data_IF_185087115160
#
_entry.id   IF_185087115160
#
_cell.length_a   1.000
_cell.length_b   1.000
_cell.length_c   1.000
_cell.angle_alpha   90.00
_cell.angle_beta   90.00
_cell.angle_gamma   90.00
#
_symmetry.space_group_name_H-M   'P 1'
#
loop_
_entity.id
_entity.type
_entity.pdbx_description
1 polymer ?
#
# COMPACT_ATOMS: atom_id res chain seq x y z
N UNK A 1 14.78 -2.12 -22.30
CA UNK A 1 13.92 -3.56 -22.81
C UNK A 1 13.06 -3.77 -22.08
N UNK A 2 12.99 -3.88 -20.65
CA UNK A 2 12.03 -4.33 -19.92
C UNK A 2 10.64 -3.66 -19.59
N UNK A 3 11.06 -1.94 -19.45
CA UNK A 3 10.28 -0.97 -19.57
C UNK A 3 8.51 -0.61 -20.67
N UNK A 4 9.55 -1.28 -21.72
CA UNK A 4 8.72 -0.88 -22.88
C UNK A 4 7.93 -2.06 -22.92
N UNK A 5 7.61 -3.47 -22.64
CA UNK A 5 6.49 -4.41 -22.65
C UNK A 5 5.63 -3.86 -20.85
N UNK A 6 5.81 -3.24 -20.24
CA UNK A 6 4.63 -2.80 -18.85
C UNK A 6 3.86 -1.53 -19.45
N UNK A 7 4.55 -0.86 -20.58
CA UNK A 7 3.10 0.03 -21.39
C UNK A 7 2.44 -0.62 -22.44
N UNK A 8 3.38 -1.32 -22.79
CA UNK A 8 2.17 -2.03 -23.91
C UNK A 8 0.74 -2.87 -23.25
N UNK A 9 1.43 -3.54 -21.90
CA UNK A 9 0.36 -4.03 -20.83
C UNK A 9 -0.91 -3.30 -20.77
N UNK A 10 -0.41 -2.45 -20.31
CA UNK A 10 -1.34 -0.86 -19.92
C UNK A 10 -2.34 0.02 -21.04
N UNK A 11 -1.65 -0.36 -22.01
CA UNK A 11 -2.54 -0.08 -23.00
C UNK A 11 -3.37 -0.92 -24.09
N UNK A 12 -3.03 -2.37 -23.47
CA UNK A 12 -4.56 -3.55 -24.02
C UNK A 12 -5.44 -3.33 -23.38
N UNK A 13 -5.40 -2.67 -21.88
CA UNK A 13 -6.77 -2.69 -20.97
C UNK A 13 -7.34 -1.94 -21.14
N UNK A 14 -6.84 -0.17 -21.86
CA UNK A 14 -8.13 0.55 -22.48
C UNK A 14 -9.07 0.17 -23.59
N UNK A 15 -8.54 -0.65 -23.84
CA UNK A 15 -9.05 -0.87 -25.07
C UNK A 15 -10.70 -1.93 -25.43
N UNK A 16 -10.99 -1.92 -23.88
CA UNK A 16 -12.37 -3.01 -23.49
C UNK A 16 -13.57 -1.71 -23.22
N UNK A 17 -13.66 -0.68 -24.21
CA UNK A 17 -15.07 0.19 -23.48
C UNK A 17 -15.47 -0.98 -25.19
N UNK A 18 -16.13 -1.88 -24.77
CA UNK A 18 -17.90 -2.18 -25.38
C UNK A 18 -18.55 -1.44 -25.65
N UNK A 19 -18.91 -0.98 -26.93
CA UNK A 19 -19.66 -0.06 -27.67
C UNK A 19 -20.91 -0.19 -27.17
N UNK A 20 -21.36 0.35 -26.03
CA UNK A 20 -23.26 0.24 -25.22
C UNK A 20 -23.61 0.46 -26.79
N UNK A 21 -24.35 -0.54 -26.86
CA UNK A 21 -25.32 -0.81 -28.40
C UNK A 21 -26.15 0.17 -27.66
N UNK A 22 -26.53 1.13 -27.51
CA UNK A 22 -27.74 2.63 -27.61
C UNK A 22 -28.85 1.39 -28.42
N UNK A 23 -29.53 0.58 -28.13
CA UNK A 23 -30.85 0.08 -28.84
C UNK A 23 -31.75 1.08 -28.38
N UNK A 24 -31.91 1.79 -28.80
CA UNK A 24 -33.45 3.06 -28.51
C UNK A 24 -33.99 2.08 -27.91
N UNK A 25 -34.89 1.79 -27.10
CA UNK A 25 -35.86 0.98 -26.18
C UNK A 25 -37.04 1.26 -27.09
N UNK A 26 -37.51 -0.04 -27.66
CA UNK A 26 -38.77 0.46 -28.58
C UNK A 26 -39.55 -0.12 -28.13
N UNK A 27 -39.81 -0.95 -27.30
CA UNK A 27 -40.75 -1.92 -26.60
C UNK A 27 -41.13 -1.29 -24.91
N UNK A 28 -41.87 -1.67 -24.02
CA UNK A 28 -42.50 -1.31 -22.40
C UNK A 28 -40.95 -2.42 -22.27
N UNK A 29 -41.00 -3.65 -22.88
CA UNK A 29 -40.20 -4.78 -22.01
C UNK A 29 -38.87 -4.15 -22.62
N UNK A 30 -38.32 -3.59 -23.17
CA UNK A 30 -36.90 -2.54 -23.21
C UNK A 30 -36.70 -2.32 -21.78
N UNK A 31 -37.51 -1.48 -21.29
CA UNK A 31 -37.26 -0.75 -20.30
C UNK A 31 -36.85 -1.41 -19.57
N UNK A 32 -37.81 -2.44 -19.26
CA UNK A 32 -38.02 -2.84 -17.94
C UNK A 32 -36.44 -3.81 -17.91
N UNK A 33 -36.35 -4.11 -18.90
CA UNK A 33 -35.00 -4.72 -19.26
C UNK A 33 -33.65 -3.97 -18.73
N UNK A 34 -33.47 -2.94 -19.07
CA UNK A 34 -32.89 -1.80 -18.98
C UNK A 34 -32.72 -2.06 -18.05
N UNK A 35 -33.75 -1.72 -17.39
CA UNK A 35 -33.50 -1.01 -15.68
C UNK A 35 -33.29 -2.49 -15.00
N UNK A 36 -33.58 -3.51 -15.12
CA UNK A 36 -33.09 -4.77 -14.80
C UNK A 36 -31.53 -4.90 -14.71
N UNK A 37 -30.60 -4.19 -15.77
CA UNK A 37 -29.50 -4.49 -16.44
C UNK A 37 -28.68 -3.31 -15.53
N UNK A 38 -29.26 -2.24 -15.40
CA UNK A 38 -28.78 -1.12 -14.99
C UNK A 38 -28.91 -1.94 -13.27
N UNK A 39 -29.62 -1.96 -12.58
CA UNK A 39 -29.66 -2.76 -10.64
C UNK A 39 -29.12 -3.78 -10.70
N UNK A 40 -28.51 -4.68 -11.87
CA UNK A 40 -27.48 -5.84 -11.78
C UNK A 40 -26.05 -5.28 -11.56
N UNK A 41 -25.95 -4.22 -12.72
CA UNK A 41 -24.82 -3.32 -13.00
C UNK A 41 -24.23 -2.85 -11.78
N UNK A 42 -25.46 -1.92 -10.58
CA UNK A 42 -24.66 -1.74 -9.45
C UNK A 42 -24.49 -2.38 -8.55
N UNK A 43 -25.21 -3.36 -8.82
CA UNK A 43 -25.13 -4.97 -7.52
C UNK A 43 -24.05 -5.61 -7.57
N UNK A 44 -23.34 -5.33 -8.94
CA UNK A 44 -21.72 -5.79 -8.68
C UNK A 44 -20.66 -4.51 -8.86
N UNK A 45 -20.93 -3.52 -8.65
CA UNK A 45 -20.20 -2.53 -8.12
C UNK A 45 -20.33 -2.37 -7.07
N UNK A 46 -21.00 -2.66 -5.93
CA UNK A 46 -21.36 -2.00 -4.98
C UNK A 46 -20.83 -3.58 -4.33
N UNK A 47 -20.87 -4.40 -4.85
CA UNK A 47 -20.22 -5.60 -4.21
C UNK A 47 -18.73 -6.04 -4.12
N UNK A 48 -18.22 -5.22 -5.76
CA UNK A 48 -16.77 -4.96 -5.63
C UNK A 48 -16.24 -4.17 -5.07
N UNK A 49 -17.23 -2.86 -4.57
CA UNK A 49 -16.59 -2.26 -3.70
C UNK A 49 -16.03 -2.65 -2.26
N UNK A 50 -17.17 -3.59 -1.99
CA UNK A 50 -16.94 -4.06 -0.28
C UNK A 50 -15.84 -4.71 -0.25
N UNK A 51 -15.40 -5.82 -1.65
CA UNK A 51 -14.19 -6.60 -1.43
C UNK A 51 -13.11 -5.76 -1.61
N UNK A 52 -13.15 -4.69 -2.18
CA UNK A 52 -11.50 -3.93 -2.12
C UNK A 52 -11.30 -3.36 -0.81
N UNK A 53 -12.53 -2.77 -0.58
CA UNK A 53 -12.64 -2.32 1.72
C UNK A 53 -12.60 -3.18 2.45
N UNK A 54 -12.23 -4.69 2.27
CA UNK A 54 -11.91 -5.32 2.72
C UNK A 54 -10.93 -6.12 3.02
N UNK A 55 -10.44 -5.82 1.56
CA UNK A 55 -8.80 -6.35 1.10
C UNK A 55 -8.08 -4.64 1.74
N UNK A 56 -8.50 -3.61 1.31
CA UNK A 56 -8.14 -2.44 2.10
C UNK A 56 -7.76 -2.05 3.89
N UNK A 57 -8.61 -2.86 4.16
CA UNK A 57 -8.67 -2.71 5.74
C UNK A 57 -7.46 -3.37 6.00
N UNK A 58 -7.94 -4.93 5.58
CA UNK A 58 -6.77 -5.96 5.98
C UNK A 58 -5.15 -5.30 5.75
N UNK A 59 -4.97 -5.04 4.51
CA UNK A 59 -3.68 -4.13 4.24
C UNK A 59 -3.26 -3.20 5.08
N UNK A 60 -4.00 -3.01 5.82
CA UNK A 60 -3.54 -1.18 6.61
C UNK A 60 -3.49 -2.19 7.66
N UNK A 61 -3.83 -3.16 8.21
CA UNK A 61 -3.58 -4.22 9.59
C UNK A 61 -2.43 -4.59 9.31
N UNK A 62 -2.11 -5.12 8.40
CA UNK A 62 -0.76 -5.97 7.64
C UNK A 62 0.59 -4.92 8.11
N UNK A 63 -0.20 -3.80 7.32
CA UNK A 63 0.95 -2.59 7.81
C UNK A 63 1.12 -1.93 9.18
N UNK A 64 0.19 -2.04 9.82
CA UNK A 64 0.13 -1.95 11.32
C UNK A 64 1.59 -2.60 12.05
N UNK A 65 0.93 -4.32 11.60
CA UNK A 65 2.01 -4.68 12.32
C UNK A 65 3.46 -5.18 11.69
N UNK A 66 3.83 -4.67 10.70
CA UNK A 66 4.98 -4.17 10.00
C UNK A 66 5.68 -2.97 11.00
N UNK A 67 4.89 -1.83 11.15
CA UNK A 67 5.19 -1.05 12.50
C UNK A 67 5.81 -1.55 13.92
N UNK A 68 4.77 -2.09 14.15
CA UNK A 68 4.88 -2.78 15.35
C UNK A 68 6.42 -3.66 15.59
N UNK A 69 6.46 -4.52 14.25
CA UNK A 69 8.12 -5.05 14.78
C UNK A 69 9.20 -4.37 13.99
N UNK A 70 9.05 -3.58 13.11
CA UNK A 70 10.21 -2.29 13.17
C UNK A 70 10.24 -1.47 14.36
N UNK A 71 9.50 -1.64 15.17
CA UNK A 71 9.49 -1.11 16.23
C UNK A 71 10.47 -1.46 17.52
N UNK A 72 10.03 -2.70 17.24
CA UNK A 72 10.79 -4.05 18.51
C UNK A 72 12.46 -3.86 17.73
N UNK A 73 12.41 -4.21 16.41
CA UNK A 73 13.66 -4.61 15.44
C UNK A 73 14.70 -3.03 16.75
N UNK A 74 14.26 -2.30 16.33
CA UNK A 74 15.01 -0.88 16.74
C UNK A 74 15.19 -1.26 18.20
N UNK A 75 14.37 -1.02 18.76
CA UNK A 75 14.19 -2.03 20.54
C UNK A 75 15.50 -2.74 20.67
N UNK A 76 15.71 -3.85 20.09
CA UNK A 76 16.56 -4.90 19.91
C UNK A 76 18.00 -4.53 19.79
N UNK A 77 18.19 -3.27 19.10
CA UNK A 77 19.23 -2.73 17.76
C UNK A 77 19.90 -1.95 19.62
N UNK A 78 18.99 -0.93 20.08
CA UNK A 78 19.31 -0.34 21.47
C UNK A 78 19.97 -1.18 21.97
N UNK A 79 19.34 -2.06 22.46
CA UNK A 79 19.62 -3.23 23.86
C UNK A 79 20.92 -3.54 23.64
N UNK A 80 21.15 -4.35 22.18
CA UNK A 80 22.72 -4.48 21.75
C UNK A 80 23.60 -3.90 21.82
N UNK A 81 23.12 -2.49 21.54
CA UNK A 81 24.19 -1.10 21.35
C UNK A 81 25.05 -1.13 22.77
N UNK A 82 23.68 -1.16 23.71
CA UNK A 82 23.99 -1.07 25.30
C UNK A 82 24.51 -2.27 25.96
N UNK A 83 24.36 -3.16 25.39
CA UNK A 83 25.17 -4.17 25.78
C UNK A 83 26.83 -4.05 25.06
N UNK A 84 26.85 -4.18 23.71
CA UNK A 84 28.09 -3.76 23.84
C UNK A 84 29.18 -2.68 24.50
N UNK A 85 28.49 -1.77 24.80
CA UNK A 85 29.09 -0.58 25.92
C UNK A 85 29.45 -0.77 27.31
N UNK A 86 28.56 -1.70 27.57
CA UNK A 86 28.94 -2.33 28.83
C UNK A 86 30.22 -3.70 28.94
N UNK A 87 29.99 -4.75 27.94
CA UNK A 87 30.96 -5.26 27.47
C UNK A 87 32.62 -4.76 27.33
N UNK A 88 32.60 -3.83 26.60
CA UNK A 88 33.95 -2.81 26.04
C UNK A 88 34.48 -2.11 27.54
N UNK A 89 33.58 -1.12 28.33
CA UNK A 89 33.86 -1.07 29.47
C UNK A 89 34.23 -2.09 30.18
N UNK A 90 33.85 -2.89 30.85
CA UNK A 90 34.07 -3.95 31.58
C UNK A 90 35.69 -4.83 30.79
N UNK A 91 35.95 -4.87 29.62
CA UNK A 91 37.12 -5.13 28.97
C UNK A 91 38.24 -4.26 29.23
N UNK A 92 38.01 -2.67 29.06
CA UNK A 92 38.52 -1.58 29.48
C UNK A 92 39.24 -1.77 31.31
N UNK A 93 37.92 -2.13 31.82
CA UNK A 93 38.47 -2.41 33.36
C UNK A 93 39.73 -3.63 33.80
N UNK A 94 39.22 -4.20 32.52
CA UNK A 94 40.22 -6.03 33.19
C UNK A 94 41.41 -5.19 32.48
N UNK A 95 41.86 -4.95 31.59
CA UNK A 95 42.77 -4.34 31.18
C UNK A 95 43.51 -3.39 31.78
N UNK A 96 43.23 -2.74 32.68
CA UNK A 96 43.55 -1.69 33.53
C UNK A 96 44.14 -2.27 34.60
N UNK A 97 43.29 -3.07 35.55
CA UNK A 97 43.27 -4.02 36.42
C UNK A 97 44.45 -5.14 36.53
N UNK A 98 44.55 -5.94 34.75
CA UNK A 98 46.03 -6.43 34.51
C UNK A 98 47.33 -5.88 34.50
N UNK A 99 47.23 -4.47 33.99
CA UNK A 99 47.90 -3.73 33.82
C UNK A 99 48.79 -3.28 34.65
N UNK A 100 47.98 -2.34 36.06
CA UNK A 100 47.88 -2.43 37.17
C UNK A 100 48.56 -3.74 37.94
N UNK A 101 48.55 -5.13 37.86
CA UNK A 101 48.77 -6.14 38.73
C UNK A 101 50.25 -6.01 38.03
N UNK A 102 51.03 -6.21 36.73
CA UNK A 102 51.96 -5.80 35.98
C UNK A 102 52.91 -4.49 36.63
N UNK A 103 52.62 -3.61 36.70
CA UNK A 103 53.08 -2.29 37.10
C UNK A 103 53.83 -2.85 38.61
N UNK A 104 52.63 -3.29 39.40
CA UNK A 104 52.79 -3.65 40.39
C UNK A 104 54.03 -4.72 40.75
N UNK A 105 53.84 -5.45 40.10
CA UNK A 105 54.99 -6.51 39.96
C UNK A 105 56.11 -5.99 39.30
N UNK A 106 56.01 -4.88 38.34
CA UNK A 106 57.29 -3.89 37.74
C UNK A 106 57.67 -3.21 38.87
N UNK A 107 56.90 -1.96 39.75
CA UNK A 107 57.78 -1.01 40.30
C UNK A 107 58.03 -2.16 42.06
N UNK A 108 58.05 -3.22 42.29
CA UNK A 108 58.54 -3.97 43.01
C UNK A 108 59.87 -3.52 43.15
N UNK A 109 61.20 -3.50 41.68
CA UNK A 109 62.13 -3.29 41.65
C UNK A 109 62.96 -3.12 40.06
N UNK A 110 61.89 -2.38 39.75
CA UNK A 110 62.77 -1.57 38.26
C UNK A 110 63.12 -2.79 37.43
N UNK A 111 62.36 -1.96 36.17
CA UNK A 111 62.28 -2.86 35.14
C UNK A 111 62.77 -3.95 34.62
N UNK A 112 62.61 -5.02 35.04
CA UNK A 112 62.71 -6.50 34.60
C UNK A 112 61.97 -7.49 35.77
N UNK A 113 60.48 -6.75 35.39
CA UNK A 113 59.52 -7.56 36.79
C UNK A 113 59.01 -8.70 36.84
N UNK A 114 58.34 -9.40 35.79
CA UNK A 114 58.30 -10.66 35.87
C UNK A 114 59.66 -11.51 36.14
N UNK A 115 60.45 -11.41 35.41
CA UNK A 115 62.04 -12.05 35.67
C UNK A 115 62.20 -12.01 37.21
N UNK A 116 62.29 -10.92 37.84
CA UNK A 116 62.72 -10.36 39.13
C UNK A 116 61.60 -10.89 39.93
N UNK A 117 60.45 -10.68 39.84
CA UNK A 117 59.37 -11.30 40.85
C UNK A 117 59.55 -13.04 40.43
N UNK A 118 59.90 -13.53 40.07
CA UNK A 118 60.26 -14.93 39.43
C UNK A 118 61.67 -15.35 39.84
N UNK A 119 62.56 -14.70 40.07
CA UNK A 119 63.79 -14.84 40.20
C UNK A 119 64.15 -14.35 41.80
N UNK A 120 63.51 -13.73 41.82
CA UNK A 120 63.30 -13.19 43.75
C UNK A 120 62.76 -14.23 44.98
N UNK A 121 62.60 -15.77 44.20
CA UNK A 121 62.23 -16.70 44.79
C UNK A 121 63.01 -17.50 46.05
N UNK A 122 62.83 -17.21 46.92
CA UNK A 122 63.49 -17.52 48.61
C UNK A 122 64.22 -19.48 48.12
N UNK A 123 63.38 -20.17 47.25
CA UNK A 123 63.83 -21.48 47.11
C UNK A 123 63.20 -21.96 45.49
N UNK A 124 63.30 -23.19 45.25
CA UNK A 124 62.87 -23.85 44.18
C UNK A 124 61.42 -23.98 44.29
N UNK A 125 61.32 -24.26 45.06
CA UNK A 125 59.73 -24.51 45.30
C UNK A 125 58.87 -23.33 45.18
N UNK A 126 59.42 -22.09 45.48
CA UNK A 126 58.65 -21.21 45.62
C UNK A 126 58.82 -20.17 43.98
N UNK A 127 60.39 -20.45 43.63
CA UNK A 127 59.72 -20.09 42.04
C UNK A 127 59.38 -20.85 41.04
N UNK A 128 59.06 -22.20 41.35
CA UNK A 128 57.90 -22.81 40.63
C UNK A 128 56.51 -22.39 41.06
N UNK A 129 56.64 -22.12 42.44
CA UNK A 129 55.28 -21.45 42.49
C UNK A 129 54.74 -20.13 41.83
N UNK A 130 55.72 -19.27 41.74
CA UNK A 130 55.81 -17.82 41.07
C UNK A 130 55.53 -18.03 39.67
N UNK A 131 56.19 -18.82 39.46
CA UNK A 131 56.50 -19.08 37.71
C UNK A 131 54.92 -19.41 37.68
N UNK A 132 53.80 -20.50 38.21
CA UNK A 132 52.80 -21.04 38.09
C UNK A 132 51.47 -19.90 38.35
N UNK A 133 51.83 -19.00 39.54
CA UNK A 133 50.92 -17.69 39.56
C UNK A 133 50.73 -16.91 38.25
N UNK A 134 51.86 -16.40 38.40
CA UNK A 134 52.30 -15.48 36.79
C UNK A 134 51.31 -16.38 35.52
N UNK A 135 52.09 -17.84 35.19
CA UNK A 135 51.28 -18.31 34.08
C UNK A 135 49.53 -18.09 33.81
N UNK A 136 49.45 -18.80 35.22
CA UNK A 136 47.65 -18.75 35.48
C UNK A 136 46.93 -17.31 35.44
N UNK A 137 47.29 -16.64 35.76
CA UNK A 137 46.65 -14.87 35.92
C UNK A 137 46.80 -14.77 34.89
N UNK A 138 48.07 -14.77 34.04
CA UNK A 138 48.01 -14.65 32.12
C UNK A 138 46.79 -15.03 31.20
N UNK A 139 46.92 -16.65 31.68
CA UNK A 139 46.13 -17.36 31.08
C UNK A 139 44.91 -16.94 31.47
N UNK A 140 44.50 -16.83 32.43
CA UNK A 140 42.76 -16.32 32.84
C UNK A 140 42.30 -14.89 32.18
N UNK A 141 43.17 -14.19 32.58
CA UNK A 141 42.92 -12.85 31.69
C UNK A 141 42.84 -12.80 30.00
N UNK A 142 43.41 -13.71 29.54
CA UNK A 142 43.62 -13.80 28.23
C UNK A 142 42.35 -14.71 27.67
N UNK A 143 41.87 -15.79 28.45
CA UNK A 143 40.76 -16.04 28.76
C UNK A 143 39.58 -15.15 28.19
N UNK A 144 39.51 -14.57 29.49
CA UNK A 144 38.18 -13.37 29.86
C UNK A 144 38.15 -12.56 28.86
N UNK A 145 39.81 -11.82 28.38
CA UNK A 145 39.26 -10.83 27.43
C UNK A 145 38.96 -11.62 25.85
N UNK A 146 39.21 -12.69 25.71
CA UNK A 146 38.79 -13.59 24.61
C UNK A 146 37.31 -13.70 24.29
N UNK A 147 36.44 -13.93 25.17
CA UNK A 147 35.44 -14.16 25.57
C UNK A 147 34.76 -13.00 25.73
N UNK A 148 35.04 -11.70 26.07
CA UNK A 148 34.49 -10.61 26.14
C UNK A 148 34.58 -10.03 24.70
N UNK A 149 35.62 -10.28 23.69
CA UNK A 149 35.73 -9.86 22.60
C UNK A 149 35.02 -10.60 21.01
N UNK A 150 34.43 -11.89 21.70
CA UNK A 150 33.82 -12.95 21.21
C UNK A 150 32.04 -12.57 21.31
N UNK A 151 31.52 -11.93 22.52
CA UNK A 151 30.04 -11.62 23.01
C UNK A 151 30.39 -9.83 22.27
N UNK A 152 31.30 -9.06 22.11
CA UNK A 152 31.06 -8.02 21.18
C UNK A 152 30.86 -8.20 19.70
N UNK A 153 31.53 -9.45 19.34
CA UNK A 153 31.39 -9.97 17.77
C UNK A 153 30.28 -10.39 18.05
N UNK A 154 29.36 -11.11 18.29
CA UNK A 154 28.21 -11.94 18.15
C UNK A 154 27.08 -10.65 18.45
N UNK A 155 27.43 -9.62 19.61
CA UNK A 155 26.07 -8.63 19.59
C UNK A 155 26.48 -7.57 18.71
N UNK A 156 27.52 -7.81 17.43
CA UNK A 156 27.54 -6.71 16.58
C UNK A 156 27.13 -7.35 15.44
N UNK A 157 27.17 -8.47 14.69
CA UNK A 157 26.56 -9.29 14.22
C UNK A 157 25.22 -9.76 14.18
N UNK A 158 24.41 -9.15 15.24
CA UNK A 158 22.88 -9.30 15.98
C UNK A 158 22.83 -7.98 15.00
N UNK A 159 23.41 -7.02 15.50
CA UNK A 159 22.93 -5.23 15.69
C UNK A 159 22.73 -5.50 13.44
N UNK A 160 23.67 -5.83 12.84
CA UNK A 160 23.91 -5.83 11.40
C UNK A 160 22.89 -7.02 11.13
N UNK A 161 22.23 -8.04 11.35
CA UNK A 161 21.20 -8.80 10.96
C UNK A 161 19.73 -8.49 11.32
N UNK A 162 19.82 -7.59 12.61
CA UNK A 162 18.40 -6.47 12.83
C UNK A 162 18.34 -5.36 11.79
N UNK A 163 19.51 -4.71 11.44
CA UNK A 163 19.61 -3.48 10.61
C UNK A 163 18.89 -4.08 9.06
N UNK A 164 19.42 -5.01 8.82
CA UNK A 164 18.81 -5.97 7.47
C UNK A 164 17.38 -6.41 7.19
N UNK A 165 17.05 -7.17 8.38
CA UNK A 165 14.96 -7.00 9.03
C UNK A 165 14.95 -5.94 9.20
N UNK A 166 15.12 -4.91 9.72
CA UNK A 166 14.29 -3.95 9.04
C UNK A 166 14.30 -3.04 7.81
N UNK A 167 15.73 -2.89 6.84
CA UNK A 167 15.85 -2.44 5.81
C UNK A 167 14.69 -3.49 4.92
N UNK A 168 14.31 -4.93 5.12
CA UNK A 168 13.02 -5.63 4.38
C UNK A 168 11.66 -5.27 4.85
N UNK A 169 11.52 -5.09 5.65
CA UNK A 169 10.33 -5.15 6.60
C UNK A 169 9.96 -3.28 6.11
N UNK A 170 10.80 -2.27 5.65
CA UNK A 170 10.62 -0.90 5.33
C UNK A 170 10.38 -1.00 4.07
N UNK A 171 10.81 -2.33 3.31
CA UNK A 171 10.33 -2.63 1.45
C UNK A 171 9.22 -3.02 1.68
N UNK A 172 8.52 -4.00 2.29
CA UNK A 172 7.62 -4.69 2.79
C UNK A 172 6.37 -3.06 2.83
N UNK A 173 6.60 -2.52 3.80
CA UNK A 173 5.72 -1.42 3.82
C UNK A 173 5.89 -0.53 2.64
N UNK A 174 6.58 -0.24 2.58
CA UNK A 174 6.55 0.31 0.87
C UNK A 174 5.60 0.01 -0.12
N UNK A 175 5.59 -1.49 -0.33
CA UNK A 175 5.17 -1.92 -1.09
C UNK A 175 3.19 -1.89 -0.92
N UNK A 176 2.66 -2.64 0.62
CA UNK A 176 1.40 -2.38 0.91
C UNK A 176 1.52 -0.88 1.15
N UNK A 177 1.75 -0.15 1.35
CA UNK A 177 1.19 1.47 1.13
C UNK A 177 1.20 1.84 -0.81
N UNK A 178 1.93 1.13 -1.34
CA UNK A 178 1.25 1.34 -3.12
C UNK A 178 0.10 0.49 -3.15
N UNK A 179 -0.31 -0.59 -2.48
CA UNK A 179 -1.00 -1.39 -2.74
C UNK A 179 -2.96 -0.39 -1.79
N UNK A 180 -2.34 -0.21 -0.83
CA UNK A 180 -3.14 0.73 -0.10
C UNK A 180 -4.00 1.46 -0.77
N UNK A 181 -2.59 3.08 -1.47
CA UNK A 181 -3.00 3.63 -2.61
C UNK A 181 -3.76 3.70 -3.17
N UNK A 182 -3.59 2.14 -4.11
CA UNK A 182 -4.23 1.40 -5.41
C UNK A 182 -5.51 1.05 -5.19
N UNK A 183 -5.94 0.47 -3.92
CA UNK A 183 -6.91 0.12 -2.95
C UNK A 183 -7.85 1.38 -3.04
N UNK A 184 -7.43 2.16 -2.32
CA UNK A 184 -8.53 3.50 -2.41
C UNK A 184 -8.58 4.07 -3.65
N UNK A 185 -8.07 4.20 -4.34
CA UNK A 185 -8.67 5.02 -6.37
C UNK A 185 -9.82 3.51 -6.67
N UNK A 186 -9.41 2.54 -6.22
CA UNK A 186 -10.52 1.49 -6.89
C UNK A 186 -12.22 1.66 -6.46
N UNK A 187 -11.83 1.87 -4.46
CA UNK A 187 -12.90 1.61 -3.96
C UNK A 187 -13.67 3.46 -4.51
N UNK A 188 -13.21 4.83 -4.65
CA UNK A 188 -13.36 5.66 -5.17
C UNK A 188 -14.42 5.39 -6.37
N UNK A 189 -13.53 5.19 -7.43
CA UNK A 189 -14.04 4.94 -8.41
C UNK A 189 -15.12 4.09 -8.70
N UNK A 190 -15.36 3.04 -7.87
CA UNK A 190 -16.44 2.01 -8.16
C UNK A 190 -17.33 2.85 -7.51
N UNK A 191 -17.54 3.59 -6.09
CA UNK A 191 -18.22 4.27 -5.78
C UNK A 191 -19.16 5.28 -6.81
N UNK A 192 -18.15 6.08 -7.01
CA UNK A 192 -18.68 6.95 -8.27
C UNK A 192 -19.23 6.51 -9.44
N UNK A 193 -19.00 5.14 -9.87
CA UNK A 193 -19.88 4.61 -10.64
C UNK A 193 -20.98 3.88 -10.12
N UNK A 194 -21.16 3.77 -8.79
CA UNK A 194 -22.21 2.94 -8.12
C UNK A 194 -23.25 4.03 -8.41
N UNK A 195 -22.90 5.43 -7.60
CA UNK A 195 -23.98 6.89 -7.70
C UNK A 195 -24.36 6.81 -8.95
N UNK A 196 -23.43 7.17 -9.81
CA UNK A 196 -23.70 7.37 -11.43
C UNK A 196 -25.07 6.67 -11.89
N UNK A 197 -24.55 5.11 -11.64
CA UNK A 197 -25.88 3.95 -11.90
C UNK A 197 -27.19 4.04 -11.09
N UNK A 198 -26.76 4.57 -9.89
CA UNK A 198 -28.01 4.99 -9.65
C UNK A 198 -29.07 6.06 -10.30
N UNK A 199 -28.18 7.17 -10.77
CA UNK A 199 -28.94 8.31 -11.21
C UNK A 199 -29.84 8.02 -12.49
N UNK A 200 -28.64 7.04 -12.99
CA UNK A 200 -29.48 6.38 -14.47
C UNK A 200 -30.87 5.33 -14.08
N UNK A 201 -30.80 4.05 -13.06
CA UNK A 201 -32.08 3.07 -12.58
C UNK A 201 -32.92 4.61 -11.88
N UNK A 202 -33.34 5.78 -11.34
CA UNK A 202 -33.87 7.07 -10.98
C UNK A 202 -34.70 7.36 -12.38
N UNK A 203 -33.70 7.54 -13.11
CA UNK A 203 -34.41 8.29 -14.28
C UNK A 203 -35.05 7.47 -15.58
N UNK A 204 -34.53 5.66 -15.36
CA UNK A 204 -34.91 4.94 -16.11
C UNK A 204 -36.64 4.66 -15.39
N UNK A 205 -36.27 4.44 -13.98
CA UNK A 205 -37.62 4.14 -12.99
C UNK A 205 -38.73 5.40 -13.79
N UNK A 206 -38.64 6.76 -13.64
CA UNK A 206 -39.81 7.65 -14.06
C UNK A 206 -39.98 7.63 -15.28
N UNK A 207 -38.83 7.12 -16.53
CA UNK A 207 -39.14 6.86 -17.35
C UNK A 207 -40.40 5.75 -17.47
N UNK A 208 -40.19 4.94 -17.00
CA UNK A 208 -41.02 3.55 -16.99
C UNK A 208 -42.45 3.86 -16.76
N UNK A 209 -42.57 5.04 -15.14
CA UNK A 209 -43.73 4.84 -15.05
C UNK A 209 -44.78 6.27 -15.77
N UNK A 210 -43.92 7.23 -16.47
CA UNK A 210 -44.52 7.71 -17.74
C UNK A 210 -45.13 7.04 -18.24
N UNK A 211 -44.46 5.84 -18.93
CA UNK A 211 -45.06 5.39 -20.10
C UNK A 211 -46.40 4.20 -19.13
N UNK A 212 -46.34 3.81 -18.24
CA UNK A 212 -47.20 3.15 -17.31
C UNK A 212 -48.17 4.32 -17.63
N UNK A 213 -47.97 5.38 -16.83
CA UNK A 213 -49.52 6.19 -16.70
C UNK A 213 -49.95 7.00 -18.51
N UNK A 214 -49.08 6.35 -19.28
CA UNK A 214 -49.34 6.86 -20.99
C UNK A 214 -50.41 5.46 -21.16
N UNK A 215 -50.36 4.69 -20.60
CA UNK A 215 -51.01 3.55 -21.21
C UNK A 215 -50.45 2.38 -21.63
N UNK A 216 -49.45 2.29 -21.41
CA UNK A 216 -48.11 0.84 -21.33
C UNK A 216 -48.47 -0.05 -20.44
N UNK A 217 -48.96 -1.31 -20.29
CA UNK A 217 -48.85 -2.59 -19.02
C UNK A 217 -48.33 -3.63 -19.65
N UNK A 218 -48.15 -3.84 -21.07
CA UNK A 218 -47.57 -5.24 -21.46
C UNK A 218 -46.21 -4.90 -21.93
N UNK A 219 -45.08 -5.99 -21.71
CA UNK A 219 -43.69 -6.12 -22.31
C UNK A 219 -43.36 -6.05 -23.53
N UNK A 220 -44.52 -6.15 -24.67
CA UNK A 220 -44.88 -5.97 -25.99
C UNK A 220 -45.24 -4.87 -26.71
N UNK A 221 -46.09 -3.84 -25.37
CA UNK A 221 -46.32 -2.82 -25.84
C UNK A 221 -45.30 -1.58 -26.75
N UNK A 222 -45.63 -1.19 -27.90
CA UNK A 222 -44.89 -0.04 -28.35
C UNK A 222 -44.96 1.06 -27.77
N UNK A 223 -43.36 1.54 -27.72
CA UNK A 223 -43.64 3.06 -26.73
C UNK A 223 -44.39 4.06 -27.63
N UNK A 224 -44.39 3.67 -29.04
CA UNK A 224 -45.19 4.80 -29.79
C UNK A 224 -46.40 4.45 -29.63
N UNK A 225 -47.02 3.58 -29.38
CA UNK A 225 -48.51 3.42 -29.09
C UNK A 225 -48.94 3.72 -28.08
N UNK A 226 -48.08 3.65 -26.63
CA UNK A 226 -48.72 4.10 -25.46
C UNK A 226 -48.29 5.47 -25.26
N UNK A 227 -48.46 6.41 -26.66
CA UNK A 227 -48.10 7.73 -26.77
C UNK A 227 -49.62 8.17 -27.16
N UNK A 228 -50.57 7.99 -26.42
CA UNK A 228 -51.70 8.41 -26.84
C UNK A 228 -51.75 9.95 -26.81
N UNK A 229 -51.66 10.17 -27.81
CA UNK A 229 -52.02 12.26 -28.69
C UNK A 229 -53.54 11.92 -28.19
N UNK A 230 -53.90 13.02 -27.34
CA UNK A 230 -55.36 13.15 -27.42
C UNK A 230 -55.55 13.59 -28.69
N UNK A 231 -55.94 13.31 -29.78
CA UNK A 231 -56.79 13.62 -30.74
C UNK A 231 -57.44 15.25 -30.83
N UNK A 232 -58.06 15.43 -29.84
CA UNK A 232 -58.57 17.13 -29.32
C UNK A 232 -57.62 18.15 -28.96
N UNK A 233 -56.12 17.69 -28.92
CA UNK A 233 -55.17 18.57 -28.51
C UNK A 233 -54.23 18.78 -29.39
N UNK A 234 -54.73 18.73 -30.51
CA UNK A 234 -53.63 18.97 -32.34
C UNK A 234 -53.23 20.56 -31.15
N UNK A 235 -51.75 20.20 -31.46
CA UNK A 235 -50.79 21.82 -31.69
C UNK A 235 -51.65 22.93 -32.89
N UNK A 236 -52.07 23.40 -32.19
CA UNK A 236 -53.41 24.67 -33.57
C UNK A 236 -51.94 25.43 -33.48
N UNK A 237 -51.76 25.58 -34.87
CA UNK A 237 -50.45 26.53 -35.49
C UNK A 237 -50.79 28.05 -34.86
N UNK A 238 -49.88 28.47 -34.28
CA UNK A 238 -50.23 30.15 -33.74
C UNK A 238 -50.66 30.89 -34.76
N UNK A 239 -50.58 30.35 -36.04
CA UNK A 239 -50.80 30.84 -36.82
C UNK A 239 -52.36 30.24 -38.25
N UNK A 240 -53.23 30.77 -38.31
CA UNK A 240 -53.62 30.21 -38.65
C UNK A 240 -53.52 30.21 -40.45
N UNK A 241 -52.36 30.90 -41.16
CA UNK A 241 -52.06 30.52 -42.04
C UNK A 241 -50.57 31.10 -42.38
N UNK A 242 -49.41 30.25 -43.06
CA UNK A 242 -48.12 30.24 -42.50
C UNK A 242 -47.49 29.21 -43.05
N UNK A 243 -46.17 29.43 -43.80
CA UNK A 243 -45.59 28.36 -44.32
C UNK A 243 -44.62 27.90 -43.10
N UNK A 244 -44.10 26.67 -42.97
CA UNK A 244 -43.10 26.50 -42.22
C UNK A 244 -41.72 26.37 -43.06
N UNK A 245 -40.90 27.50 -42.66
CA UNK A 245 -39.51 28.07 -43.23
C UNK A 245 -38.20 27.07 -42.97
N UNK A 246 -38.67 26.31 -41.33
CA UNK A 246 -37.92 25.52 -40.78
C UNK A 246 -38.19 24.57 -39.91
N UNK A 247 -37.94 23.38 -39.81
CA UNK A 247 -38.07 22.33 -39.32
C UNK A 247 -37.10 22.55 -38.13
N UNK A 248 -37.37 21.88 -37.25
CA UNK A 248 -36.64 21.87 -35.29
C UNK A 248 -35.65 21.00 -36.24
N UNK A 249 -34.63 20.77 -35.31
CA UNK A 249 -33.11 20.31 -35.31
C UNK A 249 -32.13 21.38 -35.83
N UNK A 250 -31.06 20.49 -36.14
CA UNK A 250 -29.84 20.87 -37.45
C UNK A 250 -30.38 21.41 -38.81
N UNK A 251 -29.81 22.95 -39.05
CA UNK A 251 -30.18 23.05 -40.42
C UNK A 251 -28.55 24.06 -41.03
N UNK A 252 -28.81 24.38 -42.47
CA UNK A 252 -27.45 25.20 -42.44
C UNK A 252 -28.14 26.80 -42.38
N UNK A 253 -27.15 27.37 -42.20
CA UNK A 253 -27.79 28.76 -41.64
C UNK A 253 -28.11 29.55 -42.74
N UNK A 254 -29.28 30.46 -42.81
CA UNK A 254 -29.85 31.04 -43.71
C UNK A 254 -28.84 32.02 -44.29
N UNK A 255 -28.25 32.89 -43.47
CA UNK A 255 -27.26 33.68 -43.61
C UNK A 255 -25.58 33.63 -43.06
N UNK A 256 -25.36 32.35 -43.26
CA UNK A 256 -23.99 32.31 -44.04
C UNK A 256 -23.66 30.63 -44.14
N UNK A 257 -24.09 30.44 -45.59
CA UNK A 257 -23.70 29.15 -46.07
C UNK A 257 -23.28 28.00 -45.97
N UNK A 258 -21.69 28.48 -45.07
CA UNK A 258 -20.73 27.56 -44.63
C UNK A 258 -20.89 27.16 -42.95
N UNK A 259 -21.98 26.97 -42.24
CA UNK A 259 -22.48 26.47 -40.61
C UNK A 259 -23.69 26.30 -40.91
N UNK A 260 -23.56 24.87 -40.06
CA UNK A 260 -24.97 24.39 -39.76
C UNK A 260 -25.40 24.85 -37.69
N UNK A 261 -26.29 25.61 -37.98
CA UNK A 261 -26.98 25.94 -36.63
C UNK A 261 -28.41 24.73 -35.98
N UNK A 262 -28.21 25.03 -35.31
CA UNK A 262 -29.71 24.39 -34.26
C UNK A 262 -30.45 25.24 -34.04
N UNK A 263 -31.92 24.80 -34.72
CA UNK A 263 -32.81 25.67 -34.82
C UNK A 263 -34.11 25.28 -33.69
N UNK A 264 -33.88 25.68 -32.61
CA UNK A 264 -35.14 25.68 -31.39
C UNK A 264 -36.63 25.73 -31.92
#
# INVERSE_FOLDING_TARGET
>A
MKKLKICIIFLSIFLIITPIKTNAATTFGDLLDDLEELKEQKRKRDNEAQISREEYNKTVGEMREIERKVASLNQQIVDATKKIQELEKEIQAKKEETNQILVFLQLSNGEKSYLEYIFKAKSFTDFIHRISIVEQLSKYNKELISEMNDLIKQNNDLKDQLAKDIVSEEENRKTLQVKINSLGSRIDELEEDSVSIEDQIKAQEELIETYRNKGCSNRSDRLSKCVVIPASRGFQRPTDSGIITSTYGYRENPLNSSGVSFHN
#
